data_IF_159225579055
#
_entry.id   IF_159225579055
#
_cell.length_a   1.000
_cell.length_b   1.000
_cell.length_c   1.000
_cell.angle_alpha   90.00
_cell.angle_beta   90.00
_cell.angle_gamma   90.00
#
_symmetry.space_group_name_H-M   'P 1'
#
loop_
_entity.id
_entity.type
_entity.pdbx_description
1 polymer ?
#
# COMPACT_ATOMS: atom_id res chain seq x y z
N UNK A 1 18.76 6.54 -12.74
CA UNK A 1 19.27 5.40 -11.80
C UNK A 1 18.11 3.91 -12.27
N UNK A 2 18.57 3.06 -12.37
CA UNK A 2 17.68 1.85 -12.13
C UNK A 2 17.21 0.84 -11.17
N UNK A 3 15.99 0.53 -11.27
CA UNK A 3 15.28 -0.34 -10.09
C UNK A 3 16.25 -1.57 -9.87
N UNK A 4 15.66 -1.80 -8.69
CA UNK A 4 15.85 -3.48 -8.66
C UNK A 4 14.60 -3.58 -8.09
N UNK A 5 14.40 -5.01 -8.05
CA UNK A 5 13.04 -5.82 -8.09
C UNK A 5 11.95 -4.72 -8.80
N UNK A 6 10.73 -5.27 -7.99
CA UNK A 6 9.30 -4.65 -8.09
C UNK A 6 9.46 -2.95 -7.73
N UNK A 7 8.33 -1.99 -8.45
CA UNK A 7 8.39 -0.88 -8.10
C UNK A 7 6.71 -0.81 -7.77
N UNK A 8 7.24 -0.42 -6.03
CA UNK A 8 5.83 -0.34 -5.47
C UNK A 8 5.57 1.16 -5.56
N UNK A 9 4.64 1.58 -5.49
CA UNK A 9 4.16 2.89 -5.07
C UNK A 9 2.36 2.98 -5.36
N UNK A 10 2.05 3.82 -4.45
CA UNK A 10 0.36 3.79 -4.15
C UNK A 10 -0.18 4.66 -5.67
N UNK A 11 -1.23 3.92 -6.11
CA UNK A 11 -1.87 4.17 -7.26
C UNK A 11 -2.11 5.53 -7.72
N UNK A 12 -2.30 6.11 -6.10
CA UNK A 12 -2.94 7.95 -6.30
C UNK A 12 -1.05 8.69 -6.39
N UNK A 13 -0.19 7.93 -6.53
CA UNK A 13 1.06 8.51 -6.60
C UNK A 13 1.41 8.47 -8.17
N UNK A 14 0.37 8.12 -9.12
CA UNK A 14 1.06 7.95 -10.15
C UNK A 14 1.99 9.55 -11.36
N UNK A 15 1.35 10.89 -10.36
CA UNK A 15 2.13 11.38 -11.23
C UNK A 15 3.70 12.15 -10.62
N UNK A 16 3.27 11.60 -9.47
CA UNK A 16 4.82 11.85 -8.60
C UNK A 16 5.96 10.98 -9.23
N UNK A 17 7.09 11.83 -9.22
CA UNK A 17 8.55 11.27 -9.47
C UNK A 17 8.67 10.69 -8.29
N UNK A 18 9.27 9.81 -8.52
CA UNK A 18 9.66 8.31 -8.00
C UNK A 18 11.43 8.34 -7.83
N UNK A 19 11.67 8.46 -6.32
CA UNK A 19 13.05 8.83 -6.09
C UNK A 19 13.57 7.39 -5.14
N UNK A 20 13.87 6.60 -5.94
CA UNK A 20 14.13 5.46 -5.00
C UNK A 20 15.63 5.58 -4.02
N UNK A 21 15.02 5.90 -2.64
CA UNK A 21 16.51 5.84 -1.69
C UNK A 21 16.85 4.97 -0.75
N UNK A 22 15.87 3.45 -0.75
CA UNK A 22 16.38 2.54 -0.45
C UNK A 22 15.87 1.28 -1.26
N UNK A 23 16.40 0.15 -1.33
CA UNK A 23 16.08 -0.98 -1.48
C UNK A 23 15.57 -2.12 -1.07
N UNK A 24 14.24 -2.95 -1.16
CA UNK A 24 14.06 -3.78 -0.95
C UNK A 24 13.28 -3.21 0.96
N UNK A 25 12.92 -4.12 1.66
CA UNK A 25 12.11 -3.75 3.07
C UNK A 25 13.25 -4.55 4.13
N UNK A 26 13.04 -3.52 5.62
CA UNK A 26 14.20 -3.74 6.08
C UNK A 26 13.28 -4.82 6.91
N UNK A 27 12.21 -5.15 7.20
CA UNK A 27 11.29 -5.87 8.13
C UNK A 27 11.22 -7.29 6.98
N UNK A 28 11.01 -7.33 6.34
CA UNK A 28 10.62 -8.37 5.36
C UNK A 28 10.02 -9.73 5.99
N UNK A 29 9.28 -10.21 6.70
CA UNK A 29 8.80 -10.83 7.42
C UNK A 29 7.49 -11.47 7.61
N UNK A 30 6.83 -10.61 7.21
CA UNK A 30 5.40 -10.24 6.75
C UNK A 30 5.36 -12.09 5.85
N UNK A 31 3.77 -12.58 6.31
CA UNK A 31 3.88 -14.28 5.92
C UNK A 31 3.34 -13.64 4.28
N UNK A 32 2.26 -12.68 4.06
CA UNK A 32 1.23 -12.53 2.92
C UNK A 32 2.56 -11.77 1.93
N UNK A 33 3.56 -10.91 1.83
CA UNK A 33 4.42 -10.49 1.35
C UNK A 33 5.65 -11.08 0.53
N UNK A 34 5.74 -10.75 -0.41
CA UNK A 34 6.79 -11.16 -1.33
C UNK A 34 7.52 -10.46 -2.66
N UNK A 35 7.00 -9.43 -1.79
CA UNK A 35 7.68 -7.93 -2.67
C UNK A 35 8.79 -7.95 -3.03
N UNK A 36 9.63 -7.96 -1.62
CA UNK A 36 11.25 -8.09 -1.83
C UNK A 36 11.98 -8.97 -0.58
N UNK A 37 11.30 -10.47 -1.01
CA UNK A 37 12.15 -11.48 -0.73
C UNK A 37 13.36 -11.78 -1.37
N UNK A 38 13.76 -11.52 -2.18
CA UNK A 38 14.64 -12.31 -2.71
C UNK A 38 15.59 -10.73 -2.91
N UNK A 39 15.29 -9.87 -2.75
CA UNK A 39 16.26 -8.41 -2.08
C UNK A 39 16.69 -8.24 -0.66
N UNK A 40 18.34 -7.86 -0.93
CA UNK A 40 18.82 -7.26 0.41
C UNK A 40 18.44 -5.75 0.97
N UNK A 41 17.80 -5.92 1.97
CA UNK A 41 17.84 -4.31 2.36
C UNK A 41 18.93 -3.44 2.05
N UNK A 42 19.31 -2.21 1.75
CA UNK A 42 19.99 -1.18 1.70
C UNK A 42 19.45 0.35 1.64
N UNK A 43 20.82 1.27 1.69
CA UNK A 43 20.27 2.64 1.46
C UNK A 43 20.92 2.60 0.05
N UNK A 44 20.08 3.37 -0.72
CA UNK A 44 20.96 4.07 -1.93
C UNK A 44 21.85 5.01 -1.31
N UNK A 45 23.20 5.05 -1.84
CA UNK A 45 24.14 6.40 -1.39
C UNK A 45 23.33 7.66 -2.42
N UNK A 46 24.10 9.11 -1.49
CA UNK A 46 23.86 10.19 -1.26
C UNK A 46 24.41 10.50 -2.56
N UNK A 47 25.46 9.47 -3.48
CA UNK A 47 26.10 10.07 -4.74
C UNK A 47 25.03 9.53 -6.21
N UNK A 48 24.44 7.98 -5.36
CA UNK A 48 23.56 7.94 -6.55
C UNK A 48 22.37 8.59 -7.09
N UNK A 49 21.93 9.03 -5.16
CA UNK A 49 20.81 10.36 -5.52
C UNK A 49 21.23 11.78 -6.34
N UNK A 50 21.85 12.19 -6.15
CA UNK A 50 21.97 13.65 -6.34
C UNK A 50 22.48 12.82 -7.81
N UNK A 51 23.23 11.81 -8.39
CA UNK A 51 23.82 11.73 -10.03
C UNK A 51 21.90 11.35 -10.57
N UNK A 52 21.08 10.89 -10.08
CA UNK A 52 20.23 10.50 -10.96
C UNK A 52 19.07 12.38 -10.72
N UNK A 53 19.13 12.77 -9.42
CA UNK A 53 18.66 14.67 -9.37
C UNK A 53 19.44 15.48 -10.91
N UNK A 54 20.53 14.94 -10.92
CA UNK A 54 21.32 15.61 -12.36
C UNK A 54 21.16 15.03 -13.26
N UNK A 55 20.98 13.80 -13.39
CA UNK A 55 20.21 13.45 -14.85
C UNK A 55 18.82 14.03 -14.79
N UNK A 56 18.01 14.16 -14.06
CA UNK A 56 16.62 14.46 -14.67
C UNK A 56 16.43 15.70 -14.69
N UNK A 57 17.38 17.00 -13.77
CA UNK A 57 17.49 18.61 -13.99
C UNK A 57 17.95 18.50 -15.52
N UNK A 58 18.73 18.13 -15.84
CA UNK A 58 19.86 18.26 -17.14
C UNK A 58 18.61 17.74 -18.27
N UNK A 59 17.81 16.85 -18.29
CA UNK A 59 16.63 16.53 -19.69
C UNK A 59 15.48 17.71 -18.99
N UNK A 60 15.51 18.92 -18.05
CA UNK A 60 14.05 19.81 -18.17
C UNK A 60 13.35 19.76 -16.97
N UNK A 61 13.84 18.39 -16.32
CA UNK A 61 12.63 18.04 -15.30
C UNK A 61 13.15 18.60 -13.59
N UNK A 62 11.44 19.09 -13.63
CA UNK A 62 11.28 20.13 -12.30
C UNK A 62 10.01 19.25 -11.49
N UNK A 63 9.89 18.17 -10.81
CA UNK A 63 8.74 17.37 -10.46
C UNK A 63 8.79 17.95 -8.86
N UNK A 64 7.20 18.54 -8.63
CA UNK A 64 6.53 19.16 -7.74
C UNK A 64 6.32 18.27 -6.95
N UNK A 65 6.05 16.65 -7.21
CA UNK A 65 5.66 15.59 -5.86
C UNK A 65 6.50 14.91 -6.29
N UNK A 66 6.87 14.49 -4.91
CA UNK A 66 7.93 13.44 -5.21
C UNK A 66 7.86 11.84 -4.12
N UNK A 67 7.63 10.56 -4.93
CA UNK A 67 7.81 9.82 -4.18
C UNK A 67 9.01 9.03 -3.39
N UNK A 68 9.35 9.30 -2.21
CA UNK A 68 10.70 8.19 -2.06
C UNK A 68 10.30 7.23 -1.87
N UNK A 69 10.69 6.50 -2.49
CA UNK A 69 10.96 4.56 -2.27
C UNK A 69 12.54 3.96 -2.26
N UNK A 70 12.31 2.86 -1.93
CA UNK A 70 11.77 1.32 -2.21
C UNK A 70 11.21 1.07 -0.92
N UNK A 71 10.42 0.12 -0.79
CA UNK A 71 9.90 -0.61 0.30
C UNK A 71 9.27 0.16 1.60
N UNK A 72 10.66 0.84 1.91
CA UNK A 72 9.89 1.73 3.47
C UNK A 72 10.70 2.43 3.94
N UNK A 73 10.91 3.66 2.58
CA UNK A 73 11.88 4.57 2.81
C UNK A 73 11.56 5.67 4.12
N UNK A 74 10.40 5.81 4.83
CA UNK A 74 10.24 6.45 6.16
C UNK A 74 10.90 5.83 7.17
N UNK A 75 11.81 4.72 7.51
CA UNK A 75 12.58 4.04 8.02
C UNK A 75 13.55 4.46 8.10
N UNK A 76 14.05 5.26 7.11
CA UNK A 76 15.92 6.40 7.03
C UNK A 76 15.66 7.50 8.56
N UNK A 77 16.74 7.36 8.87
CA UNK A 77 16.93 8.29 10.29
C UNK A 77 15.96 9.52 9.59
N UNK A 78 15.69 10.44 10.50
CA UNK A 78 15.25 11.73 9.83
C UNK A 78 16.19 12.89 9.86
N UNK A 79 17.53 12.29 9.80
CA UNK A 79 18.49 13.69 9.55
C UNK A 79 19.19 12.95 8.30
N UNK A 80 18.83 11.99 7.26
CA UNK A 80 19.06 11.44 6.43
C UNK A 80 17.73 11.81 5.47
N UNK A 81 16.57 11.69 5.95
CA UNK A 81 15.30 12.12 5.56
C UNK A 81 15.36 13.73 4.72
N UNK A 82 16.24 14.51 5.71
CA UNK A 82 15.96 15.77 5.85
C UNK A 82 16.98 16.23 4.67
N UNK A 83 18.40 15.43 4.31
CA UNK A 83 19.46 15.63 3.63
C UNK A 83 19.09 15.40 2.18
N UNK A 84 18.28 14.29 2.07
CA UNK A 84 17.23 13.89 0.91
C UNK A 84 16.62 14.80 0.57
N UNK A 85 15.46 15.71 1.31
CA UNK A 85 14.69 16.24 0.96
C UNK A 85 15.74 18.09 0.54
N UNK A 86 16.52 18.33 1.33
CA UNK A 86 17.90 19.75 1.01
C UNK A 86 17.92 19.44 -0.12
N UNK A 87 19.05 17.85 -0.82
CA UNK A 87 19.16 17.24 -1.74
C UNK A 87 17.94 17.67 -2.95
N UNK A 88 17.17 17.19 -3.07
CA UNK A 88 16.11 17.15 -3.63
C UNK A 88 15.58 18.84 -4.21
N UNK A 89 15.94 19.78 -3.32
CA UNK A 89 15.11 20.93 -3.28
C UNK A 89 16.41 21.59 -3.92
N UNK A 90 17.13 21.30 -3.88
CA UNK A 90 18.77 22.22 -4.83
C UNK A 90 18.35 21.74 -6.44
N UNK A 91 17.91 20.54 -6.71
CA UNK A 91 17.98 20.54 -8.01
C UNK A 91 16.42 20.68 -8.59
N UNK A 92 15.45 20.14 -8.15
CA UNK A 92 13.86 20.54 -8.19
C UNK A 92 13.17 21.35 -7.24
N UNK A 93 13.07 22.96 -8.10
CA UNK A 93 12.86 24.32 -7.16
C UNK A 93 11.45 24.05 -6.67
N UNK A 94 10.41 22.94 -7.55
CA UNK A 94 9.44 22.81 -7.47
C UNK A 94 8.71 22.03 -6.63
N UNK A 95 9.69 21.11 -6.14
CA UNK A 95 9.73 20.40 -5.08
C UNK A 95 8.85 20.97 -3.77
N UNK A 96 7.95 20.29 -3.33
CA UNK A 96 7.39 20.68 -2.09
C UNK A 96 6.52 19.74 -1.68
N UNK A 97 5.98 18.62 -2.36
CA UNK A 97 5.71 17.39 -1.64
C UNK A 97 6.32 16.04 -1.45
N UNK A 98 6.38 15.64 -0.72
CA UNK A 98 7.31 14.13 -0.74
C UNK A 98 6.11 13.39 0.38
N UNK A 99 6.38 11.98 -0.13
CA UNK A 99 5.22 11.35 0.04
C UNK A 99 6.13 9.34 0.27
N UNK A 100 5.64 8.91 1.04
CA UNK A 100 6.67 7.48 1.03
C UNK A 100 5.54 6.28 1.43
N UNK A 101 5.67 5.24 0.97
CA UNK A 101 5.79 3.44 1.66
C UNK A 101 5.83 4.03 3.52
N UNK A 102 5.75 3.83 4.60
CA UNK A 102 6.14 3.51 5.92
C UNK A 102 5.74 2.20 6.61
N UNK A 103 5.81 1.88 7.58
CA UNK A 103 5.32 1.15 8.66
C UNK A 103 4.88 1.26 9.63
N UNK A 104 4.09 1.23 10.87
CA UNK A 104 3.60 1.69 12.09
C UNK A 104 5.20 1.98 12.88
N UNK A 105 6.31 0.44 12.92
CA UNK A 105 7.21 0.08 13.59
C UNK A 105 8.53 2.00 13.31
N UNK A 106 8.37 2.28 11.78
CA UNK A 106 8.94 3.11 11.21
C UNK A 106 8.48 4.53 11.82
N UNK A 107 7.30 4.82 12.18
CA UNK A 107 6.31 5.63 12.48
C UNK A 107 6.95 5.95 13.99
N UNK A 108 7.19 4.83 14.67
CA UNK A 108 7.18 4.89 16.15
C UNK A 108 8.92 4.96 16.28
N UNK A 109 9.41 4.54 15.39
CA UNK A 109 10.80 5.04 15.80
C UNK A 109 10.92 6.52 15.74
N UNK A 110 10.34 7.79 15.68
CA UNK A 110 10.79 9.28 15.23
C UNK A 110 9.65 9.62 16.61
N UNK A 111 10.13 10.64 17.44
CA UNK A 111 9.87 11.08 18.31
C UNK A 111 9.05 12.74 17.54
N UNK A 112 7.70 13.12 18.27
CA UNK A 112 6.76 13.59 17.89
C UNK A 112 7.32 15.19 17.42
N UNK A 113 8.44 15.34 17.95
CA UNK A 113 9.36 16.94 17.77
C UNK A 113 10.17 16.21 15.79
N UNK A 114 10.61 14.97 15.89
CA UNK A 114 11.05 14.59 14.35
C UNK A 114 9.78 14.65 13.46
N UNK A 115 8.74 13.88 13.58
CA UNK A 115 7.47 14.30 13.00
C UNK A 115 7.08 15.41 12.39
N UNK A 116 7.36 16.61 13.22
CA UNK A 116 6.38 17.97 12.65
C UNK A 116 8.08 18.44 12.10
N UNK A 117 9.21 18.14 12.53
CA UNK A 117 10.22 18.78 12.06
C UNK A 117 9.93 18.28 10.24
N UNK A 118 10.24 17.00 9.48
CA UNK A 118 9.54 16.48 8.72
C UNK A 118 8.49 17.19 7.91
N UNK A 119 7.58 16.77 8.60
CA UNK A 119 5.87 18.06 7.84
C UNK A 119 6.47 19.36 7.39
N UNK A 120 6.77 19.75 8.26
CA UNK A 120 7.67 21.40 8.07
C UNK A 120 8.43 21.40 7.16
N UNK A 121 9.38 20.35 6.36
CA UNK A 121 9.84 20.34 5.19
C UNK A 121 9.14 19.61 3.86
N UNK A 122 7.77 19.95 4.10
CA UNK A 122 6.90 19.38 3.24
C UNK A 122 6.78 17.40 2.62
N UNK A 123 7.31 16.76 4.03
CA UNK A 123 6.85 15.59 4.00
C UNK A 123 5.36 15.13 4.40
N UNK A 124 4.33 14.90 3.55
CA UNK A 124 2.98 15.23 3.74
C UNK A 124 2.23 14.00 3.94
N UNK A 125 2.58 13.07 3.05
CA UNK A 125 1.62 11.32 3.37
C UNK A 125 2.36 10.50 3.15
N UNK A 126 2.16 9.25 4.25
CA UNK A 126 2.47 8.30 4.55
C UNK A 126 1.22 7.38 4.30
N UNK A 127 1.97 6.16 3.22
CA UNK A 127 1.10 5.34 2.77
C UNK A 127 1.72 3.69 3.63
N UNK A 128 0.48 3.54 4.35
CA UNK A 128 1.01 2.75 5.86
C UNK A 128 0.30 1.43 5.33
N UNK A 129 0.58 0.06 5.48
CA UNK A 129 -0.01 -1.02 5.13
C UNK A 129 -0.59 -1.42 6.38
N UNK A 130 -1.79 -1.39 6.85
CA UNK A 130 -2.48 -1.32 7.95
C UNK A 130 -2.84 -2.93 7.99
N UNK A 131 -3.45 -3.57 6.67
CA UNK A 131 -3.70 -4.94 6.43
C UNK A 131 -4.80 -5.61 6.76
N UNK A 132 -5.16 -5.04 8.24
CA UNK A 132 -6.11 -5.86 9.17
C UNK A 132 -6.51 -4.63 10.46
N UNK A 133 -7.23 -4.94 10.83
CA UNK A 133 -8.10 -4.32 12.31
C UNK A 133 -7.81 -5.28 13.49
N UNK A 134 -7.61 -6.49 12.94
CA UNK A 134 -8.20 -7.93 13.83
C UNK A 134 -6.63 -8.16 14.53
N UNK A 135 -6.37 -8.43 15.96
CA UNK A 135 -5.17 -8.67 16.57
C UNK A 135 -4.63 -9.95 16.35
N UNK A 136 -5.26 -11.00 16.35
CA UNK A 136 -4.81 -12.23 16.00
C UNK A 136 -4.32 -12.65 14.35
N UNK A 137 -5.23 -12.20 13.38
CA UNK A 137 -4.48 -12.05 11.79
C UNK A 137 -3.14 -11.71 11.79
N UNK A 138 -3.25 -9.89 12.00
CA UNK A 138 -2.41 -9.25 12.52
C UNK A 138 -0.26 -9.89 13.26
N UNK A 139 -0.53 -10.58 14.24
CA UNK A 139 0.08 -11.86 14.71
C UNK A 139 0.41 -13.14 13.86
N UNK A 140 -0.69 -13.38 13.57
CA UNK A 140 -0.60 -14.63 12.43
C UNK A 140 0.26 -14.12 11.27
N UNK A 141 -0.09 -13.19 10.64
CA UNK A 141 0.68 -12.86 9.09
C UNK A 141 1.79 -12.19 9.23
N UNK A 142 2.33 -12.19 11.20
CA UNK A 142 4.09 -11.75 11.76
C UNK A 142 3.97 -10.20 11.31
N UNK A 143 2.79 -9.38 11.00
CA UNK A 143 3.14 -8.19 10.88
C UNK A 143 4.02 -7.27 11.63
N UNK A 144 4.26 -5.94 11.76
CA UNK A 144 5.15 -5.41 12.44
C UNK A 144 4.54 -4.76 13.08
N UNK A 145 3.26 -4.45 13.70
CA UNK A 145 2.86 -4.01 14.70
C UNK A 145 1.61 -4.70 15.27
N UNK A 146 0.95 -4.42 16.03
CA UNK A 146 -0.38 -4.88 16.57
C UNK A 146 -1.10 -3.38 16.75
N UNK A 147 -2.61 -3.76 16.62
CA UNK A 147 -4.02 -3.04 16.34
C UNK A 147 -3.84 -1.59 17.49
N UNK A 148 -3.63 -1.67 18.29
CA UNK A 148 -3.37 -0.52 19.59
C UNK A 148 -2.46 0.44 18.90
N UNK A 149 -1.07 -0.19 18.41
CA UNK A 149 0.28 0.34 18.24
C UNK A 149 -0.44 1.16 16.88
N UNK A 150 -1.06 0.51 15.96
CA UNK A 150 -1.67 1.38 14.74
C UNK A 150 -2.22 2.74 14.67
N UNK A 151 -3.76 2.38 15.66
CA UNK A 151 -4.30 3.65 16.35
C UNK A 151 -3.10 4.74 16.96
N UNK A 152 -2.37 4.37 18.08
CA UNK A 152 -1.61 5.26 18.57
C UNK A 152 -0.36 6.15 17.13
N UNK A 153 -0.03 5.28 16.77
CA UNK A 153 1.24 6.10 15.78
C UNK A 153 0.39 6.64 14.52
N UNK A 154 -0.76 6.29 14.36
CA UNK A 154 -1.39 7.51 13.45
C UNK A 154 -2.07 8.51 14.11
N UNK A 155 -2.42 8.17 15.30
CA UNK A 155 -2.90 9.80 16.31
C UNK A 155 -1.43 10.39 15.89
N UNK A 156 -0.53 9.95 16.55
CA UNK A 156 0.80 11.23 16.18
C UNK A 156 1.43 11.85 15.07
N UNK A 157 1.41 10.76 14.20
CA UNK A 157 1.41 11.48 12.45
C UNK A 157 0.69 12.75 12.64
N UNK A 158 -0.88 12.22 12.40
CA UNK A 158 -2.03 13.42 12.28
C UNK A 158 -1.79 14.46 13.15
N UNK A 159 -1.48 14.61 14.07
CA UNK A 159 -1.18 15.78 15.37
C UNK A 159 0.38 16.76 14.31
N UNK A 160 1.51 15.80 13.94
CA UNK A 160 2.36 16.23 13.24
C UNK A 160 1.75 17.20 11.96
N UNK A 161 0.83 16.86 11.35
CA UNK A 161 0.19 17.56 10.46
C UNK A 161 0.27 16.48 9.16
N UNK A 162 0.61 15.08 8.84
CA UNK A 162 0.65 14.28 7.88
C UNK A 162 -1.03 13.92 7.73
N UNK A 163 -1.39 13.63 6.19
CA UNK A 163 -1.85 12.72 5.57
C UNK A 163 -1.61 11.57 5.57
N UNK A 164 -2.53 10.20 5.59
CA UNK A 164 -2.01 8.79 5.18
C UNK A 164 -2.84 8.08 4.72
N UNK A 165 -2.15 7.48 3.87
CA UNK A 165 -3.12 6.29 3.21
C UNK A 165 -3.00 5.11 3.54
N UNK A 166 -4.20 4.67 4.12
CA UNK A 166 -4.76 2.98 4.56
C UNK A 166 -4.20 1.82 3.70
N UNK A 167 -3.28 1.44 3.48
CA UNK A 167 -3.33 -0.49 2.57
C UNK A 167 -3.69 -1.24 3.70
N UNK A 168 -4.83 -2.53 3.34
CA UNK A 168 -5.31 -3.09 3.45
C UNK A 168 -5.82 -4.28 2.53
N UNK A 169 -5.77 -5.53 3.16
CA UNK A 169 -6.59 -6.53 2.38
C UNK A 169 -7.43 -7.46 2.46
N UNK A 170 -8.83 -7.55 1.56
CA UNK A 170 -9.38 -8.26 2.01
C UNK A 170 -9.26 -9.98 1.77
N UNK A 171 -9.50 -10.94 2.74
CA UNK A 171 -9.54 -12.12 2.74
C UNK A 171 -8.03 -12.82 3.47
N UNK A 172 -7.69 -11.67 3.94
CA UNK A 172 -5.78 -11.85 4.73
C UNK A 172 -7.00 -12.37 6.37
N UNK A 173 -7.66 -12.34 6.85
CA UNK A 173 -8.40 -13.45 7.70
C UNK A 173 -8.60 -14.54 7.92
N UNK A 174 -8.72 -15.17 6.28
CA UNK A 174 -9.10 -16.70 5.77
C UNK A 174 -10.49 -16.78 5.38
N UNK A 175 -10.60 -17.99 4.80
CA UNK A 175 -11.94 -18.36 5.21
C UNK A 175 -12.81 -18.03 6.16
N UNK A 176 -14.47 -17.79 5.64
CA UNK A 176 -15.37 -17.75 7.29
C UNK A 176 -15.38 -16.50 8.14
N UNK A 177 -14.18 -15.75 7.41
CA UNK A 177 -13.95 -14.23 8.34
C UNK A 177 -13.99 -13.07 8.06
N UNK A 178 -14.34 -12.82 6.66
CA UNK A 178 -14.79 -11.99 6.14
C UNK A 178 -16.08 -10.75 6.96
N UNK A 179 -17.17 -11.08 7.38
CA UNK A 179 -17.34 -10.26 8.00
C UNK A 179 -16.95 -9.79 9.33
N UNK A 180 -16.19 -10.43 10.09
CA UNK A 180 -15.23 -9.75 11.26
C UNK A 180 -14.76 -9.06 10.78
N UNK A 181 -13.59 -9.63 10.11
CA UNK A 181 -12.51 -8.44 9.43
C UNK A 181 -13.15 -6.96 8.46
N UNK A 182 -14.42 -7.21 8.12
CA UNK A 182 -14.98 -5.85 7.37
C UNK A 182 -15.29 -5.15 8.56
N UNK A 183 -16.03 -5.87 9.43
CA UNK A 183 -16.43 -4.94 10.59
C UNK A 183 -14.87 -4.18 11.57
N UNK A 184 -14.25 -4.98 12.12
CA UNK A 184 -13.12 -4.38 12.34
C UNK A 184 -11.99 -3.73 11.47
N UNK A 185 -12.26 -3.65 10.33
CA UNK A 185 -11.45 -2.45 9.08
C UNK A 185 -12.60 -1.37 9.55
N UNK A 186 -13.59 -1.70 9.31
CA UNK A 186 -14.99 -0.08 9.29
C UNK A 186 -14.43 0.33 10.53
N UNK A 187 -14.23 0.00 11.67
CA UNK A 187 -14.01 1.03 12.79
C UNK A 187 -12.88 1.52 12.99
N UNK A 188 -11.81 0.77 12.34
CA UNK A 188 -10.53 0.94 12.19
C UNK A 188 -10.99 2.77 11.03
N UNK A 189 -10.68 2.39 10.28
CA UNK A 189 -10.59 3.74 9.02
C UNK A 189 -11.68 4.35 9.63
N UNK A 190 -13.14 4.46 10.19
CA UNK A 190 -14.19 5.31 10.88
C UNK A 190 -13.50 6.41 11.47
N UNK A 191 -12.78 5.64 13.02
CA UNK A 191 -11.77 6.41 13.52
C UNK A 191 -10.70 6.97 13.12
N UNK A 192 -9.71 6.58 12.18
CA UNK A 192 -8.22 6.79 11.92
C UNK A 192 -8.75 7.95 10.86
N UNK A 193 -9.87 7.93 10.34
CA UNK A 193 -9.73 8.89 8.89
C UNK A 193 -8.60 8.97 8.03
N UNK A 194 -8.20 8.11 7.21
CA UNK A 194 -7.12 8.20 5.82
C UNK A 194 -8.01 8.97 4.97
N UNK A 195 -6.84 9.74 4.31
CA UNK A 195 -7.24 10.52 3.24
C UNK A 195 -7.40 9.67 1.99
N UNK A 196 -6.67 8.61 1.94
CA UNK A 196 -6.85 7.39 1.00
C UNK A 196 -6.97 6.25 1.62
N UNK A 197 -7.65 5.48 1.00
CA UNK A 197 -7.71 4.16 1.31
C UNK A 197 -7.49 2.53 0.13
N UNK A 198 -6.72 1.94 -0.09
CA UNK A 198 -6.22 1.05 -0.99
C UNK A 198 -6.42 0.07 -0.48
N UNK A 199 -7.65 -0.95 -1.09
CA UNK A 199 -7.44 -2.71 -0.64
C UNK A 199 -7.00 -3.38 -2.31
N UNK A 200 -6.26 -4.60 -1.65
CA UNK A 200 -6.16 -5.61 -3.05
C UNK A 200 -7.16 -6.88 -2.11
N UNK A 201 -7.52 -8.01 -3.00
CA UNK A 201 -7.57 -8.98 -2.61
C UNK A 201 -6.02 -9.48 -2.43
N UNK A 202 -5.99 -10.48 -1.20
CA UNK A 202 -5.06 -11.24 -0.95
C UNK A 202 -3.90 -12.08 -1.86
N UNK A 203 -3.18 -11.57 -2.45
CA UNK A 203 -2.48 -12.64 -2.98
C UNK A 203 -1.74 -13.97 -2.68
N UNK A 204 -2.20 -15.23 -3.11
CA UNK A 204 -1.33 -16.17 -2.48
C UNK A 204 -0.15 -16.97 -3.15
N UNK A 205 0.69 -16.01 -3.36
CA UNK A 205 1.77 -16.31 -4.08
C UNK A 205 2.85 -16.28 -3.14
N UNK A 206 3.16 -15.00 -1.87
CA UNK A 206 4.11 -15.63 -0.68
C UNK A 206 4.15 -16.80 -0.22
N UNK A 207 6.01 -17.64 -0.52
CA UNK A 207 5.97 -18.92 -0.29
C UNK A 207 6.05 -18.54 1.42
N UNK A 208 5.80 -18.18 2.38
CA UNK A 208 5.80 -18.48 3.73
C UNK A 208 4.46 -18.74 3.96
N UNK A 209 3.03 -17.67 3.05
CA UNK A 209 1.81 -17.95 3.04
C UNK A 209 1.40 -19.51 3.09
N UNK A 210 1.68 -20.10 1.50
CA UNK A 210 1.81 -21.20 0.77
C UNK A 210 2.51 -22.01 1.72
N UNK A 211 2.85 -22.10 2.53
CA UNK A 211 3.59 -22.86 3.56
C UNK A 211 2.86 -23.33 4.86
N UNK A 212 1.81 -22.53 4.91
CA UNK A 212 1.10 -22.38 5.88
C UNK A 212 -0.09 -22.97 5.98
N UNK A 213 -0.87 -22.36 4.33
CA UNK A 213 -2.02 -23.12 3.67
C UNK A 213 -1.17 -24.86 3.31
N UNK A 214 -0.43 -25.71 2.87
CA UNK A 214 -0.24 -26.61 2.53
C UNK A 214 -0.21 -27.08 4.27
N UNK A 215 0.37 -26.77 5.50
CA UNK A 215 0.32 -27.34 6.47
C UNK A 215 -1.27 -27.27 7.40
N UNK A 216 -1.93 -26.73 6.48
CA UNK A 216 -3.48 -26.49 7.36
C UNK A 216 -3.48 -25.46 8.10
N UNK A 217 -2.83 -24.54 8.29
CA UNK A 217 -2.43 -23.71 9.37
C UNK A 217 -3.50 -22.26 9.06
N UNK A 218 -3.87 -22.25 7.45
CA UNK A 218 -4.37 -20.82 6.77
C UNK A 218 -5.52 -21.62 5.77
N UNK A 219 -5.89 -21.25 6.10
CA UNK A 219 -7.41 -21.36 4.92
C UNK A 219 -8.08 -20.46 3.97
N UNK A 220 -7.35 -20.11 2.97
CA UNK A 220 -7.64 -19.43 1.82
C UNK A 220 -9.33 -18.53 2.06
N UNK A 221 -9.54 -17.39 1.75
CA UNK A 221 -11.15 -17.04 1.37
C UNK A 221 -10.82 -16.97 -0.01
N UNK A 222 -12.31 -17.08 -0.22
CA UNK A 222 -12.36 -17.11 -1.84
C UNK A 222 -12.81 -15.36 -2.26
N UNK A 223 -13.02 -15.54 -3.65
CA UNK A 223 -12.78 -14.25 -4.26
C UNK A 223 -14.42 -13.68 -3.72
N UNK A 224 -15.21 -14.77 -3.79
CA UNK A 224 -17.07 -14.30 -3.33
C UNK A 224 -16.72 -13.30 -2.33
N UNK A 225 -15.80 -14.33 -1.02
CA UNK A 225 -15.86 -14.04 0.29
C UNK A 225 -15.21 -12.73 0.37
N UNK A 226 -14.07 -12.01 -0.19
CA UNK A 226 -13.17 -10.79 -0.44
C UNK A 226 -14.19 -10.23 -1.17
N UNK A 227 -15.40 -10.09 -2.58
CA UNK A 227 -16.14 -9.21 -2.47
C UNK A 227 -17.25 -8.80 -1.28
N UNK A 228 -17.32 -10.18 -0.81
CA UNK A 228 -18.61 -10.03 0.60
C UNK A 228 -17.75 -8.72 1.34
N UNK A 229 -16.61 -8.94 2.16
CA UNK A 229 -15.71 -8.85 3.05
C UNK A 229 -15.77 -6.81 2.28
N UNK A 230 -15.23 -6.36 1.44
CA UNK A 230 -15.74 -5.36 1.28
C UNK A 230 -16.51 -4.05 0.79
N UNK A 231 -17.55 -5.45 0.27
CA UNK A 231 -18.85 -4.90 0.51
C UNK A 231 -19.24 -4.36 1.38
N UNK A 232 -19.01 -5.21 2.50
CA UNK A 232 -19.55 -4.84 4.49
C UNK A 232 -19.07 -3.83 4.76
N UNK A 233 -17.63 -3.72 4.42
CA UNK A 233 -16.72 -2.65 4.96
C UNK A 233 -17.30 -1.26 4.46
N UNK A 234 -17.41 -0.94 3.20
CA UNK A 234 -17.80 0.03 2.47
C UNK A 234 -19.33 0.67 3.21
N UNK A 235 -20.53 -0.44 3.11
CA UNK A 235 -21.56 -0.57 3.57
C UNK A 235 -21.40 0.15 5.27
N UNK A 236 -20.37 -0.31 6.16
CA UNK A 236 -20.37 0.08 7.64
C UNK A 236 -19.74 1.27 7.95
N UNK A 237 -18.87 2.23 6.50
CA UNK A 237 -17.77 2.76 6.66
C UNK A 237 -18.72 4.16 7.00
N UNK A 238 -18.26 4.99 8.21
CA UNK A 238 -19.17 6.56 8.29
C UNK A 238 -17.90 7.52 8.07
N UNK A 239 -18.47 7.74 6.89
CA UNK A 239 -17.23 9.09 6.44
C UNK A 239 -17.68 10.44 6.88
N UNK A 240 -16.85 11.27 7.48
CA UNK A 240 -17.47 12.60 7.33
C UNK A 240 -17.58 13.44 5.89
N UNK A 241 -18.71 13.73 5.56
CA UNK A 241 -18.04 14.46 4.25
C UNK A 241 -17.46 15.75 4.07
N UNK A 242 -16.92 16.31 5.38
CA UNK A 242 -15.93 17.51 5.05
C UNK A 242 -14.46 16.57 4.94
N UNK A 243 -14.23 15.30 5.45
CA UNK A 243 -13.17 14.71 5.43
C UNK A 243 -13.36 13.57 4.53
N UNK A 244 -13.51 13.81 2.98
CA UNK A 244 -13.70 12.42 2.55
C UNK A 244 -12.75 11.45 1.85
N UNK A 245 -13.10 9.99 2.38
CA UNK A 245 -12.05 8.94 1.50
C UNK A 245 -12.01 8.80 0.79
N UNK A 246 -10.42 9.10 -0.31
CA UNK A 246 -10.55 8.38 -2.03
C UNK A 246 -10.23 6.89 -1.34
N UNK A 247 -11.18 5.98 -2.41
CA UNK A 247 -11.06 4.80 -2.05
C UNK A 247 -10.66 4.08 -3.44
N UNK A 248 -9.90 3.13 -3.37
CA UNK A 248 -9.42 2.64 -4.72
C UNK A 248 -9.18 1.19 -4.30
N UNK A 249 -9.72 0.41 -4.52
CA UNK A 249 -10.00 -1.51 -4.31
C UNK A 249 -9.97 -2.21 -5.48
N UNK A 250 -9.17 -3.02 -5.81
CA UNK A 250 -8.71 -4.06 -6.47
C UNK A 250 -9.09 -5.60 -6.46
N UNK A 251 -10.04 -6.17 -7.27
CA UNK A 251 -9.58 -7.75 -7.50
C UNK A 251 -9.16 -8.13 -8.49
N UNK A 252 -8.21 -8.49 -8.84
CA UNK A 252 -6.94 -8.09 -9.96
C UNK A 252 -7.54 -9.57 -10.69
N UNK A 253 -7.79 -10.93 -9.59
CA UNK A 253 -7.57 -11.86 -10.62
C UNK A 253 -8.93 -11.80 -11.26
N UNK A 254 -9.82 -11.21 -10.53
CA UNK A 254 -11.88 -11.14 -11.22
C UNK A 254 -11.72 -10.10 -12.28
N UNK A 255 -10.80 -9.23 -12.26
CA UNK A 255 -10.77 -8.02 -12.80
C UNK A 255 -12.15 -7.02 -12.54
N UNK A 256 -12.56 -7.14 -11.25
CA UNK A 256 -13.35 -5.92 -10.37
C UNK A 256 -12.17 -4.73 -9.54
N UNK A 257 -12.52 -3.80 -10.23
CA UNK A 257 -12.21 -2.60 -9.28
C UNK A 257 -12.91 -1.43 -9.01
N UNK A 258 -13.63 -1.37 -7.82
CA UNK A 258 -14.42 -0.22 -7.03
C UNK A 258 -13.27 1.14 -6.69
N UNK A 259 -13.87 2.18 -7.37
CA UNK A 259 -13.44 3.49 -7.11
C UNK A 259 -14.05 4.69 -6.85
N UNK A 260 -13.87 5.66 -6.47
CA UNK A 260 -14.73 6.49 -6.03
C UNK A 260 -13.65 7.87 -4.54
N UNK A 261 -14.97 8.51 -4.53
CA UNK A 261 -14.26 9.21 -3.37
C UNK A 261 -16.10 9.10 -2.01
N UNK A 262 -15.57 8.55 -1.29
CA UNK A 262 -16.66 8.46 0.52
C UNK A 262 -16.70 9.48 0.98
N UNK A 263 -18.03 9.74 1.41
CA UNK A 263 -19.55 9.29 1.17
C UNK A 263 -19.68 9.30 -0.21
N UNK A 264 -19.74 10.28 -1.01
CA UNK A 264 -20.42 10.43 -2.32
C UNK A 264 -20.90 9.32 -3.48
N UNK A 265 -20.11 8.58 -3.34
CA UNK A 265 -19.70 7.49 -4.45
C UNK A 265 -20.37 6.30 -3.55
N UNK A 266 -20.73 6.07 -2.49
CA UNK A 266 -21.18 5.19 -1.89
C UNK A 266 -21.81 4.23 -2.61
N UNK A 267 -22.94 4.50 -3.44
CA UNK A 267 -24.13 3.87 -3.74
C UNK A 267 -23.34 3.30 -4.94
N UNK A 268 -22.63 3.84 -5.63
CA UNK A 268 -21.76 3.54 -6.74
C UNK A 268 -21.20 2.45 -6.67
N UNK A 269 -20.00 2.64 -5.51
CA UNK A 269 -19.19 1.19 -5.51
C UNK A 269 -20.24 0.30 -5.12
N UNK A 270 -20.93 0.19 -3.95
CA UNK A 270 -21.83 -0.88 -3.40
C UNK A 270 -22.55 -1.28 -4.39
N UNK A 271 -23.13 -0.75 -5.85
CA UNK A 271 -23.50 -1.05 -6.84
C UNK A 271 -22.79 -1.89 -8.01
N UNK A 272 -21.66 -1.59 -7.75
CA UNK A 272 -20.55 -2.30 -8.54
C UNK A 272 -20.38 -3.86 -7.92
N UNK A 273 -20.24 -3.75 -6.38
CA UNK A 273 -19.83 -5.20 -5.41
C UNK A 273 -21.16 -6.03 -5.62
N UNK A 274 -22.24 -5.32 -5.64
CA UNK A 274 -23.12 -6.30 -5.44
C UNK A 274 -23.21 -7.16 -7.24
N UNK A 275 -23.38 -6.37 -7.95
CA UNK A 275 -23.20 -6.35 -9.64
C UNK A 275 -21.92 -8.17 -9.54
N UNK A 276 -20.66 -7.65 -9.07
CA UNK A 276 -19.55 -8.50 -8.74
C UNK A 276 -20.14 -9.67 -7.99
N UNK A 277 -20.44 -9.66 -6.81
CA UNK A 277 -21.46 -11.12 -5.86
C UNK A 277 -21.86 -11.25 -6.45
N UNK A 278 -23.30 -11.56 -7.03
CA UNK A 278 -24.28 -11.91 -7.94
C UNK A 278 -23.77 -13.03 -8.88
N UNK A 279 -22.10 -12.23 -9.63
CA UNK A 279 -21.67 -13.06 -10.68
C UNK A 279 -20.59 -14.18 -10.04
N UNK A 280 -20.23 -13.87 -9.07
CA UNK A 280 -19.19 -15.09 -8.36
C UNK A 280 -20.03 -15.92 -7.48
N UNK A 281 -21.21 -15.53 -7.07
CA UNK A 281 -22.08 -16.34 -6.26
C UNK A 281 -22.35 -17.40 -7.26
N UNK A 282 -22.02 -17.90 -8.71
CA UNK A 282 -21.74 -18.73 -9.28
C UNK A 282 -20.27 -19.99 -9.48
N UNK A 283 -19.49 -19.62 -8.84
CA UNK A 283 -18.50 -19.31 -9.23
C UNK A 283 -17.52 -19.82 -7.39
N UNK A 284 -18.47 -20.24 -6.12
CA UNK A 284 -18.26 -20.24 -4.85
C UNK A 284 -16.50 -20.06 -4.04
N UNK A 285 -15.95 -21.57 -5.27
CA UNK A 285 -14.71 -22.16 -4.89
C UNK A 285 -13.46 -21.18 -5.57
N UNK A 286 -13.69 -20.19 -6.24
CA UNK A 286 -12.67 -19.39 -7.06
C UNK A 286 -12.11 -18.78 -6.00
N UNK A 287 -10.64 -18.72 -5.72
CA UNK A 287 -9.51 -18.40 -5.07
C UNK A 287 -8.35 -17.49 -6.29
N UNK A 288 -7.97 -16.26 -5.31
CA UNK A 288 -7.27 -16.12 -5.53
C UNK A 288 -5.43 -16.98 -5.99
N UNK A 289 -5.58 -17.45 -7.10
CA UNK A 289 -4.82 -18.14 -7.40
C UNK A 289 -3.35 -18.08 -6.77
N UNK A 290 -2.16 -18.55 -6.73
CA UNK A 290 -1.21 -18.45 -7.02
C UNK A 290 -0.63 -18.09 -8.13
N UNK A 291 -0.40 -16.88 -8.58
CA UNK A 291 0.42 -16.48 -9.48
C UNK A 291 1.76 -17.47 -9.66
N UNK A 292 1.40 -18.95 -10.18
CA UNK A 292 3.01 -19.60 -10.44
C UNK A 292 3.67 -18.21 -11.26
N UNK A 293 4.71 -18.33 -11.22
CA UNK A 293 5.96 -17.90 -12.24
C UNK A 293 5.33 -18.68 -13.37
N UNK A 294 5.05 -17.75 -14.04
CA UNK A 294 4.67 -18.84 -15.20
C UNK A 294 6.08 -19.62 -15.79
N UNK A 295 6.28 -20.52 -16.10
CA UNK A 295 7.38 -21.59 -16.65
C UNK A 295 7.99 -20.64 -17.58
N UNK A 296 7.66 -19.40 -18.41
CA UNK A 296 8.23 -18.89 -19.18
C UNK A 296 8.35 -17.44 -18.73
N UNK A 297 8.66 -17.27 -17.42
CA UNK A 297 9.27 -15.75 -16.88
C UNK A 297 8.66 -14.73 -17.23
N UNK A 298 7.23 -15.05 -18.01
CA UNK A 298 6.54 -13.95 -17.67
C UNK A 298 6.09 -13.39 -16.86
N UNK A 299 6.53 -12.27 -15.89
CA UNK A 299 5.82 -11.91 -15.08
C UNK A 299 5.14 -11.09 -14.77
N UNK A 300 3.68 -11.83 -14.08
CA UNK A 300 2.32 -10.60 -14.36
C UNK A 300 2.63 -9.32 -13.10
N UNK A 301 2.27 -8.29 -13.87
CA UNK A 301 2.42 -7.17 -12.93
C UNK A 301 1.52 -7.24 -12.04
N UNK A 302 1.90 -6.31 -10.93
CA UNK A 302 1.26 -6.13 -9.59
C UNK A 302 -0.41 -6.03 -9.59
N UNK A 303 -1.04 -5.77 -10.52
CA UNK A 303 -2.41 -5.70 -10.76
C UNK A 303 -2.74 -6.52 -11.70
N UNK A 304 -2.51 -7.60 -12.01
CA UNK A 304 -3.16 -8.36 -12.74
C UNK A 304 -3.10 -8.68 -14.16
N UNK A 305 -2.39 -7.89 -14.71
CA UNK A 305 -2.14 -7.48 -16.16
C UNK A 305 -0.40 -8.63 -16.84
N UNK A 306 -0.20 -9.15 -17.62
CA UNK A 306 1.14 -9.41 -17.95
C UNK A 306 1.70 -7.52 -18.37
N UNK A 307 2.80 -7.54 -17.83
CA UNK A 307 3.88 -6.63 -18.23
C UNK A 307 4.91 -7.53 -19.28
N UNK A 308 4.82 -7.43 -20.67
CA UNK A 308 6.04 -7.49 -21.60
C UNK A 308 7.30 -7.15 -21.11
N UNK A 309 7.44 -6.24 -20.36
CA UNK A 309 8.57 -5.88 -20.08
C UNK A 309 8.52 -4.86 -18.78
N UNK A 310 9.61 -5.27 -17.76
CA UNK A 310 9.23 -4.70 -16.28
C UNK A 310 10.11 -2.94 -16.43
N UNK A 311 9.96 -3.00 -17.53
CA UNK A 311 10.79 -1.72 -18.22
C UNK A 311 9.69 -0.21 -18.61
N UNK A 312 8.55 -0.92 -18.46
CA UNK A 312 7.27 -0.20 -18.61
C UNK A 312 6.43 0.07 -16.94
N UNK A 313 6.28 0.91 -16.40
CA UNK A 313 5.57 1.03 -15.57
C UNK A 313 4.13 0.84 -15.62
N UNK A 314 3.68 -0.37 -15.13
CA UNK A 314 2.46 -1.21 -15.37
C UNK A 314 1.23 -0.24 -15.19
N UNK A 315 0.61 0.29 -15.85
CA UNK A 315 -0.68 0.51 -14.99
C UNK A 315 -1.76 -0.14 -15.25
N UNK A 316 -2.95 0.24 -14.20
CA UNK A 316 -3.84 -1.16 -14.03
C UNK A 316 -4.90 -0.39 -15.30
N UNK A 317 -5.43 -1.87 -15.84
CA UNK A 317 -6.86 -1.39 -16.89
C UNK A 317 -8.13 0.00 -16.02
N UNK A 318 -7.85 0.70 -16.48
CA UNK A 318 -8.67 1.96 -16.03
C UNK A 318 -7.83 2.93 -15.08
N UNK A 319 -6.44 3.24 -14.80
CA UNK A 319 -5.53 3.85 -13.90
C UNK A 319 -5.58 5.22 -14.84
N UNK A 320 -6.04 5.49 -15.84
CA UNK A 320 -5.89 6.39 -16.85
C UNK A 320 -7.39 7.15 -17.32
#
# INVERSE_FOLDING_TARGET
>A
MEYEGRICRGPMEAKAFMLPVTVGCPYNRCKFCDLFTDLKYRKISMEDIENELKRVSALGGNPSLIYLGDGNAFQLSTDELMEIIALVKRYFSNAHSFNSDATITSIKSKSDKELKTLHSLGYNKLYIGIENALPDVLAFMNKDHDVDEAYREIARIQEAGFSYAAHFMTGIAGSGRWEESAVAMAEFLTETKPENVVNFSMFLSADKLSEEIRNGNFKPATELENLKEERKLVELLDVDPNHPIKWDSFHDWIHVRTRGSLPKDKDKILAVLDKAIAKFEKLPDLYSMKMGKPENDEGYGFLGQESPSLKDVYIAPGAI
#
